data_IF_338432281880
#
_entry.id   IF_338432281880
#
_cell.length_a   1.000
_cell.length_b   1.000
_cell.length_c   1.000
_cell.angle_alpha   90.00
_cell.angle_beta   90.00
_cell.angle_gamma   90.00
#
_symmetry.space_group_name_H-M   'P 1'
#
loop_
_entity.id
_entity.type
_entity.pdbx_description
1 polymer ?
#
# COMPACT_ATOMS: atom_id res chain seq x y z
N UNK A 1 -7.29 4.61 10.27
CA UNK A 1 -7.28 3.38 9.99
C UNK A 1 -5.82 3.03 10.42
N UNK A 2 -5.65 1.83 11.19
CA UNK A 2 -4.13 1.19 11.30
C UNK A 2 -3.81 0.39 10.60
N UNK A 3 -2.43 0.13 10.19
CA UNK A 3 -1.56 -0.75 9.81
C UNK A 3 -2.12 -2.21 9.25
N UNK A 4 -1.96 -2.50 10.30
CA UNK A 4 -2.60 -4.07 10.04
C UNK A 4 -4.41 -3.82 9.73
N UNK A 5 -4.93 -3.20 9.92
CA UNK A 5 -6.31 -2.99 9.66
C UNK A 5 -5.87 -3.03 8.17
N UNK A 6 -5.20 -1.77 7.49
CA UNK A 6 -4.80 -1.94 6.11
C UNK A 6 -4.25 -3.18 5.30
N UNK A 7 -3.62 -3.83 5.91
CA UNK A 7 -2.87 -5.26 5.72
C UNK A 7 -4.05 -6.22 5.69
N UNK A 8 -4.72 -6.19 6.47
CA UNK A 8 -6.07 -7.33 6.44
C UNK A 8 -6.91 -6.82 5.30
N UNK A 9 -7.36 -5.93 5.02
CA UNK A 9 -8.16 -4.97 3.71
C UNK A 9 -7.33 -5.88 2.74
N UNK A 10 -6.02 -5.66 2.01
CA UNK A 10 -5.45 -5.70 0.48
C UNK A 10 -5.43 -7.66 1.03
N UNK A 11 -5.23 -7.85 1.89
CA UNK A 11 -4.69 -9.42 1.86
C UNK A 11 -6.36 -10.14 1.93
N UNK A 12 -7.31 -9.66 2.47
CA UNK A 12 -8.06 -10.31 2.35
C UNK A 12 -8.85 -10.04 0.52
N UNK A 13 -8.58 -8.32 -0.01
CA UNK A 13 -9.52 -8.58 -1.11
C UNK A 13 -8.84 -9.14 -2.19
N UNK A 14 -7.50 -9.66 -2.19
CA UNK A 14 -6.89 -10.30 -2.93
C UNK A 14 -7.20 -12.00 -2.52
N UNK A 15 -7.32 -12.54 -1.81
CA UNK A 15 -7.91 -13.55 -1.70
C UNK A 15 -6.04 -14.07 -1.46
N UNK A 16 -5.41 -13.66 -0.67
CA UNK A 16 -4.29 -14.28 -0.29
C UNK A 16 -4.29 -15.44 0.70
N UNK A 17 -3.28 -16.31 0.93
CA UNK A 17 -3.49 -17.14 1.99
C UNK A 17 -2.62 -17.07 3.05
N UNK A 18 -3.35 -17.32 4.43
CA UNK A 18 -2.73 -16.60 5.18
C UNK A 18 -2.02 -17.15 6.32
N UNK A 19 -0.65 -16.82 6.24
CA UNK A 19 0.65 -16.72 7.00
C UNK A 19 0.36 -16.54 8.18
N UNK A 20 0.91 -17.47 9.34
CA UNK A 20 0.82 -17.76 10.49
C UNK A 20 1.92 -16.53 10.98
N UNK A 21 3.32 -16.94 10.46
CA UNK A 21 4.47 -16.28 10.89
C UNK A 21 5.45 -15.37 10.00
N UNK A 22 5.94 -13.96 10.06
CA UNK A 22 6.56 -12.77 9.54
C UNK A 22 7.90 -12.53 10.63
N UNK A 23 8.76 -11.72 10.11
CA UNK A 23 10.01 -11.09 10.74
C UNK A 23 9.74 -9.93 12.35
N UNK A 24 8.63 -9.88 12.30
CA UNK A 24 7.78 -8.69 13.22
C UNK A 24 8.02 -9.15 14.78
N UNK A 25 8.42 -8.33 15.53
CA UNK A 25 8.80 -8.72 16.66
C UNK A 25 7.73 -8.05 17.52
N UNK A 26 6.66 -7.31 16.90
CA UNK A 26 5.97 -6.21 17.48
C UNK A 26 4.70 -6.92 16.63
N UNK A 27 4.63 -8.29 16.51
CA UNK A 27 3.19 -9.09 16.02
C UNK A 27 3.53 -10.29 16.46
N UNK A 28 2.66 -10.17 17.40
CA UNK A 28 2.38 -11.66 18.81
C UNK A 28 1.63 -12.39 17.99
N UNK A 29 2.36 -13.80 17.93
CA UNK A 29 1.52 -14.61 17.52
C UNK A 29 0.02 -15.19 17.79
N UNK A 30 -0.45 -14.67 18.61
CA UNK A 30 -1.84 -14.54 19.03
C UNK A 30 -2.78 -13.71 18.80
N UNK A 31 -1.59 -12.21 17.79
CA UNK A 31 -2.42 -10.95 17.64
C UNK A 31 -3.48 -11.53 16.47
N UNK A 32 -4.72 -11.25 15.78
CA UNK A 32 -5.72 -11.07 15.37
C UNK A 32 -5.25 -10.89 13.83
N UNK A 33 -4.38 -9.90 13.79
CA UNK A 33 -3.47 -9.46 12.73
C UNK A 33 -1.95 -10.07 12.14
N UNK A 34 -1.77 -11.24 13.00
CA UNK A 34 -0.57 -12.03 12.59
C UNK A 34 -0.93 -12.34 11.25
N UNK A 35 -1.61 -13.66 11.12
CA UNK A 35 -1.71 -14.25 10.25
C UNK A 35 -1.93 -13.35 8.73
N UNK A 36 -2.29 -12.14 8.42
CA UNK A 36 -2.58 -11.33 7.39
C UNK A 36 -0.96 -10.75 7.18
N UNK A 37 -0.57 -9.67 8.46
CA UNK A 37 0.94 -9.48 8.45
C UNK A 37 1.64 -10.34 7.92
N UNK A 38 1.74 -11.65 8.49
CA UNK A 38 2.43 -13.07 7.72
C UNK A 38 2.12 -13.02 6.27
N UNK A 39 0.78 -13.07 5.99
CA UNK A 39 1.02 -12.97 4.06
C UNK A 39 1.19 -12.16 3.73
N UNK A 40 1.25 -10.75 3.82
CA UNK A 40 1.18 -9.35 3.81
C UNK A 40 3.11 -9.49 3.27
N UNK A 41 3.56 -9.75 4.02
CA UNK A 41 5.38 -10.16 4.13
C UNK A 41 5.54 -10.57 3.34
N UNK A 42 4.99 -12.04 3.11
CA UNK A 42 5.36 -13.40 2.35
C UNK A 42 5.24 -12.66 0.82
N UNK A 43 4.22 -11.92 0.53
CA UNK A 43 3.74 -11.88 -1.19
C UNK A 43 4.76 -10.56 -1.37
N UNK A 44 5.42 -9.87 -0.46
CA UNK A 44 5.81 -8.65 -0.45
C UNK A 44 5.67 -7.11 -0.55
N UNK A 45 3.98 -7.35 -0.39
CA UNK A 45 3.21 -6.37 0.35
C UNK A 45 3.45 -5.04 1.07
N UNK A 46 4.36 -5.94 2.32
CA UNK A 46 4.63 -5.27 3.29
C UNK A 46 6.22 -5.04 4.05
N UNK A 47 7.18 -4.24 3.95
CA UNK A 47 8.57 -4.42 4.41
C UNK A 47 9.03 -4.31 5.88
N UNK A 48 8.05 -3.50 6.66
CA UNK A 48 7.57 -3.32 8.20
C UNK A 48 8.23 -1.82 8.20
N UNK A 49 8.39 -1.46 9.08
CA UNK A 49 8.83 0.50 9.79
C UNK A 49 10.46 -0.38 9.66
N UNK A 50 10.88 -1.11 10.36
CA UNK A 50 12.28 -1.25 10.09
C UNK A 50 12.88 -3.25 9.62
N UNK A 51 13.60 -3.57 10.14
CA UNK A 51 13.72 -5.27 9.83
C UNK A 51 12.74 -6.32 10.55
N UNK A 52 12.47 -5.82 11.65
CA UNK A 52 11.98 -6.38 12.68
C UNK A 52 10.57 -6.05 13.59
N UNK A 53 10.51 -4.44 12.88
CA UNK A 53 8.71 -3.77 13.13
C UNK A 53 8.14 -3.53 11.96
N UNK A 54 7.29 -3.77 12.27
CA UNK A 54 5.75 -3.78 11.48
C UNK A 54 5.03 -2.57 11.74
N UNK A 55 4.87 -2.13 13.46
CA UNK A 55 4.18 -0.94 14.08
C UNK A 55 2.52 -0.65 13.43
N UNK A 56 2.19 -2.36 14.06
CA UNK A 56 0.77 -3.02 13.53
C UNK A 56 -0.56 -1.87 13.77
N UNK A 57 -0.45 -1.06 15.29
CA UNK A 57 -1.35 0.06 15.36
C UNK A 57 -1.16 1.03 14.81
N UNK A 58 0.14 1.37 14.59
CA UNK A 58 0.35 2.77 14.08
C UNK A 58 -0.47 2.79 12.55
N UNK A 59 -0.78 4.77 12.77
CA UNK A 59 -1.61 4.80 11.66
C UNK A 59 -0.80 5.05 10.50
N UNK A 60 -1.48 4.44 9.40
CA UNK A 60 -1.25 4.39 8.10
C UNK A 60 -1.53 5.45 7.21
N UNK A 61 -0.49 6.04 6.49
CA UNK A 61 -0.56 7.20 5.71
C UNK A 61 -0.88 6.86 4.16
N UNK A 62 -1.12 8.18 3.70
CA UNK A 62 -1.66 7.61 2.50
C UNK A 62 -0.60 7.57 1.21
N UNK A 63 0.74 7.94 1.68
CA UNK A 63 1.86 7.65 1.20
C UNK A 63 2.37 6.40 1.15
N UNK A 64 1.90 5.66 2.42
CA UNK A 64 2.17 4.38 3.22
C UNK A 64 1.38 3.30 2.42
N UNK A 65 0.15 3.89 2.62
CA UNK A 65 -1.06 2.87 1.52
C UNK A 65 -0.64 3.36 0.06
N UNK A 66 -0.20 4.06 -0.52
CA UNK A 66 -0.09 3.66 -1.88
C UNK A 66 1.27 2.64 -2.62
N UNK A 67 2.54 2.54 -1.61
CA UNK A 67 3.24 1.98 -1.63
C UNK A 67 2.95 0.54 -1.53
N UNK A 68 1.75 0.42 -0.82
CA UNK A 68 1.86 -1.36 0.14
C UNK A 68 0.83 -1.59 -1.78
N UNK A 69 -0.43 -0.81 -1.78
CA UNK A 69 -1.28 -0.51 -2.90
C UNK A 69 -0.11 -1.28 -4.44
N UNK A 70 0.80 -0.45 -4.63
CA UNK A 70 1.63 -0.58 -6.51
C UNK A 70 2.02 -1.97 -6.02
N UNK A 71 2.75 -3.23 -4.95
CA UNK A 71 3.24 -3.78 -4.17
C UNK A 71 2.34 -5.15 -4.47
N UNK A 72 0.96 -4.48 -4.01
CA UNK A 72 -0.12 -5.69 -4.38
C UNK A 72 -0.46 -5.72 -5.68
N UNK A 73 -0.55 -4.34 -6.48
CA UNK A 73 -0.58 -4.26 -7.75
C UNK A 73 0.01 -5.26 -8.72
N UNK A 74 1.21 -5.81 -8.42
CA UNK A 74 2.29 -6.68 -9.06
C UNK A 74 1.51 -7.93 -8.72
N UNK A 75 1.18 -8.00 -7.92
CA UNK A 75 0.39 -10.12 -7.58
C UNK A 75 -0.85 -9.84 -8.50
N UNK A 76 -1.20 -9.01 -8.72
CA UNK A 76 -2.48 -8.82 -9.94
C UNK A 76 -2.46 -8.79 -11.64
N UNK A 77 -0.95 -8.72 -11.82
CA UNK A 77 -0.48 -8.94 -12.96
C UNK A 77 0.00 -7.64 -13.50
N UNK A 78 -0.32 -6.24 -12.69
CA UNK A 78 -0.01 -5.44 -13.40
C UNK A 78 1.62 -4.92 -13.16
N UNK A 79 2.01 -3.94 -14.37
CA UNK A 79 3.58 -3.72 -14.84
C UNK A 79 3.80 -2.68 -13.70
N UNK A 80 4.19 -2.37 -12.57
CA UNK A 80 4.52 -1.55 -11.50
C UNK A 80 5.75 -0.97 -11.30
N UNK A 81 6.82 -0.94 -12.69
CA UNK A 81 7.80 -0.57 -12.60
C UNK A 81 7.57 1.19 -13.17
N UNK A 82 8.56 1.58 -12.45
CA UNK A 82 8.16 3.09 -12.52
C UNK A 82 9.84 3.79 -12.56
N UNK A 83 10.09 4.32 -13.67
CA UNK A 83 11.55 4.82 -13.55
C UNK A 83 11.59 6.48 -12.89
N UNK A 84 12.50 6.68 -12.33
CA UNK A 84 12.63 8.17 -11.11
C UNK A 84 12.14 8.82 -12.20
N UNK A 85 12.64 9.44 -13.20
CA UNK A 85 12.05 10.26 -14.22
C UNK A 85 10.74 10.84 -14.03
N UNK A 86 9.96 9.23 -14.50
CA UNK A 86 8.47 8.98 -15.00
C UNK A 86 8.02 9.29 -13.72
N UNK A 87 8.09 8.94 -12.61
CA UNK A 87 7.38 9.24 -11.43
C UNK A 87 7.55 10.49 -11.37
N UNK A 88 8.41 11.49 -11.45
CA UNK A 88 9.04 13.11 -10.86
C UNK A 88 7.81 13.57 -12.18
N UNK A 89 8.07 13.12 -13.50
CA UNK A 89 6.87 13.66 -14.57
C UNK A 89 5.38 13.58 -13.75
N UNK A 90 5.20 12.34 -13.26
CA UNK A 90 3.78 12.08 -12.54
C UNK A 90 3.50 13.10 -11.50
N UNK A 91 4.19 12.90 -10.54
CA UNK A 91 3.76 14.06 -9.44
C UNK A 91 4.06 15.50 -9.36
N UNK A 92 4.72 15.84 -10.53
CA UNK A 92 5.01 17.55 -10.49
C UNK A 92 3.74 18.02 -11.31
N UNK A 93 2.62 17.16 -11.78
CA UNK A 93 1.12 17.52 -11.58
C UNK A 93 0.28 17.70 -10.91
N UNK A 94 0.92 17.45 -9.51
CA UNK A 94 -0.06 17.73 -8.70
C UNK A 94 1.09 18.95 -7.32
N UNK A 95 -0.11 19.98 -7.08
CA UNK A 95 0.39 20.90 -6.27
C UNK A 95 1.56 20.68 -4.91
N UNK A 96 1.24 19.30 -4.41
CA UNK A 96 1.81 19.21 -3.06
C UNK A 96 2.46 17.62 -3.03
N UNK A 97 2.92 17.13 -5.03
CA UNK A 97 3.75 16.38 -5.50
C UNK A 97 5.09 15.99 -4.80
N UNK A 98 5.63 17.52 -4.38
CA UNK A 98 6.99 17.84 -3.51
C UNK A 98 6.79 17.34 -2.52
N UNK A 99 5.96 17.12 -1.88
CA UNK A 99 6.18 16.62 -0.85
C UNK A 99 5.81 15.04 -0.10
N UNK A 100 5.72 14.25 -1.46
CA UNK A 100 5.80 12.55 -1.52
C UNK A 100 7.43 12.50 -0.94
N UNK A 101 7.46 11.57 0.32
CA UNK A 101 9.25 11.21 0.31
C UNK A 101 9.56 10.52 -0.59
N UNK A 102 10.62 10.34 -0.60
CA UNK A 102 11.51 9.71 -1.78
C UNK A 102 11.50 8.13 -2.03
N UNK A 103 11.15 7.72 -0.96
CA UNK A 103 10.97 5.88 -0.91
C UNK A 103 9.47 5.99 -1.26
N UNK A 104 8.39 6.63 -1.28
CA UNK A 104 7.27 6.42 -1.22
C UNK A 104 6.73 7.34 -2.82
N UNK A 105 7.06 7.61 -3.93
CA UNK A 105 7.87 8.59 -4.66
C UNK A 105 7.07 7.78 -6.37
N UNK A 106 7.82 6.72 -5.94
CA UNK A 106 7.25 5.54 -6.97
C UNK A 106 5.74 4.78 -6.90
N UNK A 107 5.89 4.62 -6.14
CA UNK A 107 4.20 3.61 -5.48
C UNK A 107 3.12 4.44 -5.72
N UNK A 108 3.70 6.04 -4.77
CA UNK A 108 2.69 6.81 -5.27
C UNK A 108 2.40 7.27 -6.99
N UNK A 109 3.40 7.54 -7.81
CA UNK A 109 3.25 7.92 -8.88
C UNK A 109 2.56 6.62 -9.62
N UNK A 110 3.11 5.67 -9.81
CA UNK A 110 2.65 4.48 -10.24
C UNK A 110 0.63 4.65 -10.19
N UNK A 111 0.34 4.73 -8.79
CA UNK A 111 -1.07 4.45 -7.78
C UNK A 111 -2.16 5.93 -9.20
N UNK A 112 -0.76 7.04 -8.92
CA UNK A 112 -1.91 7.90 -9.60
C UNK A 112 -1.95 7.87 -11.34
N UNK A 113 -0.84 6.89 -12.13
CA UNK A 113 -0.86 6.68 -13.34
C UNK A 113 -1.53 5.41 -13.96
N UNK A 114 -1.79 4.77 -12.53
CA UNK A 114 -2.92 3.50 -13.20
C UNK A 114 -4.55 4.13 -12.33
N UNK A 115 -4.34 5.41 -12.42
CA UNK A 115 -6.17 6.03 -12.15
C UNK A 115 -6.57 4.90 -10.24
N UNK A 116 -5.26 4.36 -9.28
CA UNK A 116 -5.99 4.04 -8.44
C UNK A 116 -5.94 5.01 -7.35
N UNK A 117 -5.41 6.17 -7.51
CA UNK A 117 -5.37 7.72 -6.56
C UNK A 117 -6.21 7.92 -7.98
N UNK A 118 -7.18 8.74 -7.52
CA UNK A 118 -7.42 9.58 -8.60
C UNK A 118 -8.52 11.29 -7.77
N UNK A 119 -7.51 11.19 -6.77
CA UNK A 119 -7.90 12.88 -6.00
C UNK A 119 -6.74 13.97 -7.12
N UNK A 120 -7.38 15.24 -7.21
CA UNK A 120 -6.24 16.32 -7.10
C UNK A 120 -5.27 16.73 -6.50
N UNK A 121 -5.27 16.50 -5.25
CA UNK A 121 -4.21 16.69 -4.20
C UNK A 121 -3.95 15.31 -3.40
N UNK A 122 -2.60 14.95 -3.14
CA UNK A 122 -2.36 13.83 -2.83
C UNK A 122 -2.07 13.67 -1.75
N UNK A 123 -1.70 14.88 -0.71
CA UNK A 123 -1.85 14.51 1.19
C UNK A 123 -0.93 13.26 1.20
N UNK A 124 0.14 13.19 1.14
CA UNK A 124 0.72 12.23 1.45
C UNK A 124 1.05 11.57 2.72
N UNK A 125 1.19 13.03 3.17
CA UNK A 125 1.48 12.54 4.83
C UNK A 125 0.17 12.31 5.81
N UNK A 126 -0.82 12.87 5.43
CA UNK A 126 -2.42 11.92 6.27
C UNK A 126 -2.56 11.34 6.53
N UNK A 127 -3.19 10.90 7.30
CA UNK A 127 -3.66 9.68 7.71
C UNK A 127 -4.78 8.97 6.50
N UNK A 128 -4.78 8.09 5.86
CA UNK A 128 -6.06 7.43 4.74
C UNK A 128 -7.49 7.15 5.61
N UNK A 129 -8.43 7.37 4.65
CA UNK A 129 -9.32 7.19 5.20
C UNK A 129 -9.81 6.23 4.89
N UNK A 130 -11.15 5.42 5.58
CA UNK A 130 -11.82 4.12 4.83
C UNK A 130 -11.99 4.07 3.75
N UNK A 131 -12.46 5.37 3.26
CA UNK A 131 -13.64 5.43 1.93
C UNK A 131 -12.37 5.66 1.39
N UNK A 132 -11.40 6.42 1.24
CA UNK A 132 -10.26 6.30 0.29
C UNK A 132 -9.90 5.03 -0.12
N UNK A 133 -9.65 4.06 1.54
CA UNK A 133 -8.49 2.57 0.82
C UNK A 133 -9.96 1.85 0.23
N UNK A 134 -11.29 2.40 0.32
CA UNK A 134 -12.02 1.27 -0.31
C UNK A 134 -12.27 1.58 -2.07
N UNK A 135 -12.11 2.79 -2.23
CA UNK A 135 -11.88 3.14 -3.61
C UNK A 135 -10.53 2.97 -4.32
N UNK A 136 -9.48 2.74 -3.51
CA UNK A 136 -8.27 2.44 -3.89
C UNK A 136 -8.26 0.87 -3.89
N UNK A 137 -8.83 0.49 -3.73
CA UNK A 137 -8.78 -1.20 -3.60
C UNK A 137 -9.79 -1.71 -4.41
N UNK A 138 -11.12 -1.20 -5.17
CA UNK A 138 -11.94 -1.09 -5.73
C UNK A 138 -11.22 -1.10 -7.46
N UNK A 139 -10.28 0.38 -7.33
CA UNK A 139 -9.97 1.01 -8.79
C UNK A 139 -8.64 -0.04 -8.97
N UNK A 140 -7.72 -1.00 -7.83
CA UNK A 140 -6.88 -1.74 -8.35
C UNK A 140 -7.73 -2.84 -8.88
N UNK A 141 -8.97 -3.41 -8.37
CA UNK A 141 -8.96 -4.58 -8.84
C UNK A 141 -10.24 -4.68 -9.92
N UNK A 142 -10.34 -3.62 -10.17
CA UNK A 142 -11.04 -3.04 -11.79
C UNK A 142 -10.20 -3.01 -12.60
N UNK A 143 -9.03 -2.42 -12.69
CA UNK A 143 -7.90 -1.61 -13.48
C UNK A 143 -6.98 -3.00 -13.99
N UNK A 144 -7.15 -4.48 -12.83
CA UNK A 144 -6.51 -5.28 -12.94
C UNK A 144 -7.34 -6.79 -13.78
N UNK A 145 -8.13 -6.16 -13.70
CA UNK A 145 -9.78 -7.26 -14.77
C UNK A 145 -10.34 -8.33 -13.86
N UNK A 146 -9.89 -8.18 -11.98
CA UNK A 146 -10.34 -8.95 -11.38
C UNK A 146 -11.98 -9.09 -10.68
N UNK A 147 -12.37 -7.67 -11.58
CA UNK A 147 -14.09 -7.01 -10.82
C UNK A 147 -14.47 -7.25 -12.49
#
# INVERSE_FOLDING_TARGET
>A
MTRAEFAALIVRALGLPQQISGPFDDVPAGAWYAPVVGAAYACGIVNGTSQTTFSPEGIITRQEAAVMVARAARLCGLETGMEAGDAEKVLAAFEDGGSVVDWARAGMAFCCRQGILTEDVLRPGAAVLRCEVAQMVYNLLAGSGLL
#
